data_IF_398349795082
#
_entry.id   IF_398349795082
#
_cell.length_a   1.000
_cell.length_b   1.000
_cell.length_c   1.000
_cell.angle_alpha   90.00
_cell.angle_beta   90.00
_cell.angle_gamma   90.00
#
_symmetry.space_group_name_H-M   'P 1'
#
loop_
_entity.id
_entity.type
_entity.pdbx_description
1 polymer ?
#
# COMPACT_ATOMS: atom_id res chain seq x y z
N UNK A 1 46.28 -10.31 -29.16
CA UNK A 1 44.62 -10.64 -29.55
C UNK A 1 44.37 -9.97 -27.89
N UNK A 2 44.25 -8.79 -27.54
CA UNK A 2 44.42 -8.27 -25.94
C UNK A 2 42.71 -7.47 -26.52
N UNK A 3 41.50 -7.21 -26.07
CA UNK A 3 40.74 -6.25 -25.77
C UNK A 3 39.79 -6.89 -25.45
N UNK A 4 39.52 -6.94 -23.97
CA UNK A 4 38.35 -6.97 -23.22
C UNK A 4 38.63 -5.84 -21.95
N UNK A 5 38.61 -4.72 -21.89
CA UNK A 5 38.76 -3.94 -21.23
C UNK A 5 37.49 -3.62 -20.05
N UNK A 6 37.31 -3.99 -18.43
CA UNK A 6 36.85 -3.85 -17.45
C UNK A 6 35.57 -1.95 -17.66
N UNK A 7 35.52 -2.01 -18.96
CA UNK A 7 34.37 -0.75 -18.91
C UNK A 7 32.98 -1.12 -18.06
N UNK A 8 32.49 -1.32 -17.29
CA UNK A 8 31.60 -1.97 -16.94
C UNK A 8 31.34 -2.19 -15.35
N UNK A 9 32.14 -2.19 -14.79
CA UNK A 9 32.54 -2.09 -13.41
C UNK A 9 32.80 -0.63 -12.88
N UNK A 10 33.05 0.23 -13.57
CA UNK A 10 33.17 1.70 -13.19
C UNK A 10 31.82 2.63 -13.08
N UNK A 11 30.80 2.08 -13.45
CA UNK A 11 29.41 2.61 -13.33
C UNK A 11 28.85 1.53 -12.37
N UNK A 12 29.13 0.67 -12.14
CA UNK A 12 28.18 0.15 -10.80
C UNK A 12 28.92 0.77 -9.56
N UNK A 13 29.90 1.18 -9.60
CA UNK A 13 30.40 1.78 -8.37
C UNK A 13 29.80 3.12 -8.12
N UNK A 14 29.55 4.06 -9.51
CA UNK A 14 29.13 4.86 -9.41
C UNK A 14 27.28 5.33 -9.26
N UNK A 15 26.73 4.32 -9.42
CA UNK A 15 25.26 3.90 -9.35
C UNK A 15 25.19 3.68 -7.88
N UNK A 16 25.92 2.54 -6.89
CA UNK A 16 26.01 2.00 -5.89
C UNK A 16 26.22 3.21 -4.80
N UNK A 17 26.88 4.43 -5.20
CA UNK A 17 27.08 5.68 -4.67
C UNK A 17 25.98 6.71 -4.85
N UNK A 18 25.56 6.85 -5.92
CA UNK A 18 24.14 7.67 -6.47
C UNK A 18 22.89 7.25 -5.39
N UNK A 19 23.09 5.59 -5.13
CA UNK A 19 21.52 5.59 -4.55
C UNK A 19 21.62 5.10 -2.78
N UNK A 20 23.20 5.45 -2.65
CA UNK A 20 23.11 5.47 -1.12
C UNK A 20 22.96 7.08 -0.50
N UNK A 21 23.60 7.78 -1.44
CA UNK A 21 23.22 9.48 -1.61
C UNK A 21 22.34 9.59 -0.97
N UNK A 22 21.17 9.12 -2.37
CA UNK A 22 19.17 9.17 -2.17
C UNK A 22 19.14 8.25 -0.87
N UNK A 23 19.46 7.07 -0.34
CA UNK A 23 18.55 6.97 0.75
C UNK A 23 19.30 7.82 1.96
N UNK A 24 20.35 8.07 2.27
CA UNK A 24 20.76 9.10 2.97
C UNK A 24 19.92 10.25 2.94
N UNK A 25 19.51 11.00 2.10
CA UNK A 25 19.12 12.46 2.14
C UNK A 25 18.00 11.91 2.52
N UNK A 26 17.05 11.00 2.09
CA UNK A 26 15.44 10.97 2.66
C UNK A 26 15.27 10.17 3.99
N UNK A 27 15.92 9.46 4.77
CA UNK A 27 16.00 8.80 5.54
C UNK A 27 15.32 8.82 7.14
N UNK A 28 15.62 10.79 6.86
CA UNK A 28 15.16 11.43 8.09
C UNK A 28 13.79 12.42 7.81
N UNK A 29 13.87 12.61 6.74
CA UNK A 29 12.39 13.54 6.25
C UNK A 29 10.86 12.59 6.82
N UNK A 30 10.97 11.49 6.98
CA UNK A 30 9.44 11.19 7.62
C UNK A 30 9.25 11.48 9.23
N UNK A 31 10.63 12.45 10.11
CA UNK A 31 9.78 12.90 11.26
C UNK A 31 9.57 14.06 11.31
N UNK A 32 8.54 14.15 10.24
CA UNK A 32 7.64 15.38 11.16
C UNK A 32 6.87 15.38 12.37
N UNK A 33 7.87 16.14 13.58
CA UNK A 33 6.95 15.63 14.82
C UNK A 33 5.60 16.39 14.62
N UNK A 34 4.89 15.29 14.82
CA UNK A 34 3.07 16.03 14.91
C UNK A 34 3.32 16.29 15.88
N UNK A 35 2.95 17.85 16.36
CA UNK A 35 2.58 18.67 16.94
C UNK A 35 1.10 19.06 17.09
N UNK A 36 0.16 18.09 17.90
CA UNK A 36 -1.02 18.38 18.28
C UNK A 36 -1.63 19.84 18.47
N UNK A 37 -2.09 20.38 17.87
CA UNK A 37 -2.21 21.79 17.64
C UNK A 37 -3.99 21.64 18.20
N UNK A 38 -4.71 21.91 19.26
CA UNK A 38 -5.97 21.68 19.91
C UNK A 38 -6.38 23.27 19.70
N UNK A 39 -7.12 23.31 18.79
CA UNK A 39 -7.87 24.70 18.80
C UNK A 39 -9.41 24.70 18.43
N UNK A 40 -9.89 25.11 19.54
CA UNK A 40 -11.34 25.10 19.96
C UNK A 40 -12.03 25.93 18.98
N UNK A 41 -13.09 25.38 18.87
CA UNK A 41 -14.13 26.06 17.29
C UNK A 41 -14.89 27.18 18.39
N UNK A 42 -14.57 28.64 17.41
CA UNK A 42 -14.87 29.60 17.85
C UNK A 42 -15.17 30.44 16.67
N UNK A 43 -16.48 30.41 15.92
CA UNK A 43 -17.35 30.77 15.06
C UNK A 43 -16.91 32.27 15.03
N UNK A 44 -16.52 33.32 14.42
CA UNK A 44 -16.95 34.59 14.30
C UNK A 44 -16.81 35.03 12.74
N UNK A 45 -17.50 35.84 12.10
CA UNK A 45 -17.59 36.30 11.28
C UNK A 45 -16.71 37.43 10.88
N UNK A 46 -16.25 37.26 9.62
CA UNK A 46 -15.79 38.59 9.16
C UNK A 46 -15.89 38.78 7.99
N UNK A 47 -16.90 39.91 7.51
CA UNK A 47 -17.00 40.41 6.32
C UNK A 47 -16.03 41.61 6.23
N UNK A 48 -15.17 42.50 5.28
CA UNK A 48 -14.37 43.64 4.68
C UNK A 48 -12.77 42.89 4.93
N UNK A 49 -12.27 43.40 4.21
CA UNK A 49 -11.49 44.78 3.61
C UNK A 49 -10.52 44.64 2.11
N UNK A 50 -10.60 45.73 1.61
CA UNK A 50 -9.46 46.09 0.01
C UNK A 50 -8.09 45.92 0.88
N UNK A 51 -7.40 45.41 -0.16
CA UNK A 51 -5.85 45.98 -0.67
C UNK A 51 -5.00 46.32 0.02
N UNK A 52 -3.96 45.71 0.07
CA UNK A 52 -2.93 46.33 0.67
C UNK A 52 -1.69 45.74 -0.20
N UNK A 53 -1.11 46.23 -1.19
CA UNK A 53 0.25 46.04 -2.28
C UNK A 53 0.92 45.70 -0.68
N UNK A 54 1.49 44.66 -0.13
CA UNK A 54 2.60 44.85 0.44
C UNK A 54 4.05 43.88 -0.43
N UNK A 55 5.04 44.33 -0.30
CA UNK A 55 6.32 43.86 -0.68
C UNK A 55 6.73 42.71 -0.93
N UNK A 56 6.85 41.83 -2.01
CA UNK A 56 7.31 40.52 -1.72
C UNK A 56 8.84 40.59 -1.32
N UNK A 57 8.51 40.22 0.18
CA UNK A 57 9.58 39.42 0.93
C UNK A 57 10.33 38.01 0.38
N UNK A 58 11.04 38.16 -0.82
CA UNK A 58 11.14 37.24 -1.75
C UNK A 58 11.93 35.85 -1.10
N UNK A 59 11.84 35.69 0.16
CA UNK A 59 12.45 34.63 1.26
C UNK A 59 11.24 34.10 1.87
N UNK A 60 9.83 34.57 1.59
CA UNK A 60 9.19 33.62 1.92
C UNK A 60 7.70 32.85 1.19
N UNK A 61 8.22 32.13 1.40
CA UNK A 61 7.17 31.21 0.10
C UNK A 61 5.82 31.25 0.38
N UNK A 62 5.15 31.57 -0.40
CA UNK A 62 3.63 31.64 -0.28
C UNK A 62 3.06 30.15 0.24
N UNK A 63 2.03 30.46 1.26
CA UNK A 63 1.45 29.34 1.89
C UNK A 63 0.10 28.78 1.39
N UNK A 64 -0.13 27.79 0.85
CA UNK A 64 -1.43 27.60 0.33
C UNK A 64 -2.42 27.73 1.16
N UNK A 65 -3.54 28.98 0.89
CA UNK A 65 -4.96 28.89 1.73
C UNK A 65 -6.23 28.83 1.26
N UNK A 66 -5.92 28.00 0.52
CA UNK A 66 -7.23 27.73 -0.12
C UNK A 66 -7.46 26.28 0.35
N UNK A 67 -8.20 25.92 1.35
CA UNK A 67 -9.25 24.78 2.11
C UNK A 67 -9.82 24.07 0.56
N UNK A 68 -9.67 22.64 0.19
CA UNK A 68 -9.76 22.16 -0.69
C UNK A 68 -11.52 21.53 0.08
N UNK A 69 -12.88 22.25 0.04
CA UNK A 69 -13.67 21.48 0.69
C UNK A 69 -14.27 20.06 -0.07
N UNK A 70 -13.82 18.85 -0.28
CA UNK A 70 -14.23 17.80 -0.79
C UNK A 70 -15.28 17.36 -0.49
N UNK A 71 -16.30 17.58 -1.40
CA UNK A 71 -17.92 16.65 -1.04
C UNK A 71 -17.44 15.71 -0.65
N UNK A 72 -18.12 14.82 0.45
CA UNK A 72 -18.31 13.37 0.69
C UNK A 72 -18.81 13.02 -0.45
N UNK A 73 -17.76 12.14 -1.47
CA UNK A 73 -17.87 10.99 -2.61
C UNK A 73 -19.10 10.31 -1.90
N UNK A 74 -20.67 10.04 -2.29
CA UNK A 74 -21.44 9.32 -2.16
C UNK A 74 -20.45 7.72 -2.40
N UNK A 75 -19.85 7.07 -1.90
CA UNK A 75 -19.69 6.04 -2.39
C UNK A 75 -20.52 5.34 -2.81
N UNK A 76 -21.06 5.29 -4.16
CA UNK A 76 -22.09 3.86 -4.93
C UNK A 76 -21.68 2.80 -4.18
N UNK A 77 -22.17 2.16 -3.40
CA UNK A 77 -22.02 0.90 -2.98
C UNK A 77 -21.06 0.10 -4.35
N UNK A 78 -19.68 -0.57 -4.07
CA UNK A 78 -19.23 -1.31 -5.02
C UNK A 78 -20.38 -2.02 -6.06
N UNK A 79 -20.66 -1.99 -7.46
CA UNK A 79 -20.85 -3.77 -7.66
C UNK A 79 -20.35 -4.85 -7.59
N UNK A 80 -21.37 -5.78 -6.88
CA UNK A 80 -20.73 -6.74 -6.40
C UNK A 80 -19.48 -7.64 -6.93
N UNK A 81 -18.36 -7.57 -6.68
CA UNK A 81 -17.43 -8.06 -7.16
C UNK A 81 -17.32 -9.37 -7.30
N UNK A 82 -17.09 -9.61 -8.15
CA UNK A 82 -16.67 -11.58 -8.36
C UNK A 82 -15.85 -11.71 -7.45
N UNK A 83 -15.57 -12.83 -7.03
CA UNK A 83 -15.08 -13.62 -5.49
C UNK A 83 -13.36 -13.47 -6.27
N UNK A 84 -12.66 -12.95 -5.89
CA UNK A 84 -10.88 -13.16 -6.38
C UNK A 84 -10.42 -14.21 -7.00
N UNK A 85 -11.30 -14.97 -6.70
CA UNK A 85 -11.02 -17.04 -7.14
C UNK A 85 -11.50 -16.99 -8.03
N UNK A 86 -12.61 -16.76 -8.42
CA UNK A 86 -13.33 -16.83 -9.69
C UNK A 86 -12.53 -15.83 -10.65
N UNK A 87 -11.99 -14.51 -11.20
CA UNK A 87 -11.48 -13.74 -11.79
C UNK A 87 -10.03 -14.68 -12.15
N UNK A 88 -9.14 -15.22 -10.90
CA UNK A 88 -8.34 -15.65 -10.83
C UNK A 88 -8.48 -16.97 -11.83
N UNK A 89 -9.07 -17.83 -11.47
CA UNK A 89 -9.28 -19.50 -12.30
C UNK A 89 -9.85 -18.86 -13.54
N UNK A 90 -10.87 -18.05 -13.92
CA UNK A 90 -11.28 -17.21 -15.41
C UNK A 90 -9.98 -17.10 -16.14
N UNK A 91 -9.11 -15.84 -15.76
CA UNK A 91 -7.59 -15.76 -16.25
C UNK A 91 -6.42 -16.81 -16.35
N UNK A 92 -7.11 -18.01 -15.37
CA UNK A 92 -5.77 -19.01 -16.06
C UNK A 92 -6.71 -19.95 -16.99
N UNK A 93 -7.91 -20.11 -16.65
CA UNK A 93 -8.85 -20.62 -17.48
C UNK A 93 -7.94 -20.35 -19.62
N UNK A 94 -8.17 -18.87 -19.20
CA UNK A 94 -7.87 -18.39 -20.80
C UNK A 94 -6.72 -18.41 -20.92
N UNK A 95 -5.28 -18.03 -20.35
CA UNK A 95 -4.16 -18.47 -20.50
C UNK A 95 -3.65 -19.81 -20.83
N UNK A 96 -4.63 -20.98 -19.81
CA UNK A 96 -4.22 -22.10 -20.59
C UNK A 96 -4.90 -22.90 -21.75
N UNK A 97 -5.69 -21.75 -22.38
CA UNK A 97 -6.50 -22.30 -23.33
C UNK A 97 -7.24 -23.82 -23.38
N UNK A 98 -8.31 -23.67 -22.02
CA UNK A 98 -8.49 -24.83 -21.12
C UNK A 98 -10.24 -24.44 -21.65
N UNK A 99 -10.75 -25.00 -22.33
CA UNK A 99 -12.53 -24.94 -22.46
C UNK A 99 -13.22 -25.55 -21.37
N UNK A 100 -14.05 -24.65 -20.68
CA UNK A 100 -14.93 -25.58 -19.31
C UNK A 100 -16.03 -24.81 -19.21
N UNK A 101 -17.35 -25.77 -18.82
CA UNK A 101 -18.20 -25.13 -18.57
C UNK A 101 -18.70 -23.86 -17.64
N UNK A 102 -19.67 -22.61 -17.92
CA UNK A 102 -19.64 -22.22 -16.98
C UNK A 102 -20.57 -22.52 -15.45
N UNK A 103 -21.01 -23.09 -15.47
CA UNK A 103 -21.48 -24.12 -14.05
C UNK A 103 -20.16 -24.79 -13.66
N UNK A 104 -19.44 -25.45 -14.25
CA UNK A 104 -18.40 -26.18 -13.63
C UNK A 104 -17.26 -25.08 -13.32
N UNK A 105 -16.56 -24.53 -13.83
CA UNK A 105 -16.27 -23.15 -13.51
C UNK A 105 -16.70 -22.54 -12.09
N UNK A 106 -17.85 -22.30 -11.82
CA UNK A 106 -18.52 -22.02 -10.94
C UNK A 106 -18.77 -23.06 -9.16
N UNK A 107 -18.53 -23.98 -9.75
CA UNK A 107 -18.28 -25.52 -8.82
C UNK A 107 -17.40 -25.18 -8.29
N UNK A 108 -16.24 -25.50 -9.10
CA UNK A 108 -14.68 -25.16 -9.17
C UNK A 108 -14.42 -24.17 -8.02
N UNK A 109 -14.48 -22.86 -8.54
CA UNK A 109 -14.75 -21.58 -7.72
C UNK A 109 -14.90 -21.70 -6.27
N UNK A 110 -16.05 -21.95 -6.07
CA UNK A 110 -16.93 -22.06 -4.95
C UNK A 110 -16.15 -22.91 -3.93
N UNK A 111 -15.69 -24.29 -4.40
CA UNK A 111 -15.31 -25.77 -3.85
C UNK A 111 -13.44 -24.87 -3.72
N UNK A 112 -12.83 -23.88 -4.11
CA UNK A 112 -11.46 -23.51 -3.82
C UNK A 112 -12.31 -22.55 -2.52
N UNK A 113 -12.72 -21.53 -2.76
CA UNK A 113 -13.10 -20.83 -1.82
C UNK A 113 -13.37 -21.59 -0.35
N UNK A 114 -14.34 -22.44 -0.16
CA UNK A 114 -14.72 -23.26 0.71
C UNK A 114 -13.08 -24.11 1.11
N UNK A 115 -12.32 -24.54 0.48
CA UNK A 115 -10.86 -25.30 1.10
C UNK A 115 -9.89 -24.15 1.66
N UNK A 116 -10.40 -22.82 0.87
CA UNK A 116 -9.30 -21.60 1.53
C UNK A 116 -9.89 -21.24 2.89
N UNK A 117 -11.06 -21.42 2.71
CA UNK A 117 -11.62 -21.11 4.35
C UNK A 117 -11.39 -22.07 5.10
N UNK A 118 -11.52 -23.23 4.96
CA UNK A 118 -11.18 -24.73 5.75
C UNK A 118 -9.51 -24.32 5.93
N UNK A 119 -8.59 -24.34 5.33
CA UNK A 119 -7.29 -24.54 5.56
C UNK A 119 -7.05 -23.40 6.21
N UNK A 120 -7.47 -21.91 6.64
CA UNK A 120 -7.29 -20.77 7.27
C UNK A 120 -7.46 -20.98 8.64
N UNK A 121 -8.52 -21.64 8.82
CA UNK A 121 -9.16 -22.47 10.03
C UNK A 121 -8.33 -23.15 10.44
N UNK A 122 -7.41 -24.31 10.17
CA UNK A 122 -6.76 -25.23 10.31
C UNK A 122 -5.23 -24.90 11.60
N UNK A 123 -4.70 -23.90 10.17
CA UNK A 123 -3.86 -23.20 10.76
C UNK A 123 -3.77 -22.95 11.96
N UNK A 124 -4.71 -22.09 12.46
CA UNK A 124 -5.17 -21.14 13.90
C UNK A 124 -5.07 -22.66 14.96
N UNK A 125 -5.60 -23.81 14.82
CA UNK A 125 -5.98 -24.83 15.66
C UNK A 125 -4.66 -25.83 15.65
N UNK A 126 -3.81 -25.61 14.72
CA UNK A 126 -2.37 -26.39 14.78
C UNK A 126 -1.29 -25.93 15.97
N UNK A 127 -1.17 -24.61 16.27
CA UNK A 127 0.03 -24.19 16.86
C UNK A 127 0.24 -24.47 18.45
N UNK A 128 -0.76 -25.37 18.81
CA UNK A 128 -1.42 -25.24 20.59
C UNK A 128 -1.07 -26.55 21.20
N UNK A 129 -0.52 -27.30 20.81
CA UNK A 129 -0.51 -29.15 21.52
C UNK A 129 0.82 -29.38 21.52
N UNK A 130 2.08 -28.92 22.08
CA UNK A 130 3.09 -29.11 22.85
C UNK A 130 2.62 -30.21 24.39
N UNK A 131 2.21 -31.64 24.43
CA UNK A 131 1.78 -31.94 25.87
C UNK A 131 3.24 -33.15 25.74
N UNK A 132 4.02 -32.06 26.66
CA UNK A 132 5.76 -32.56 27.12
C UNK A 132 4.72 -34.04 28.09
N UNK A 133 5.11 -35.43 27.61
CA UNK A 133 5.13 -36.58 28.60
C UNK A 133 6.14 -36.85 28.79
N UNK A 134 6.56 -36.84 30.42
CA UNK A 134 7.46 -37.17 31.35
C UNK A 134 7.97 -38.37 31.69
N UNK A 135 8.48 -38.73 30.77
CA UNK A 135 9.03 -40.26 31.29
C UNK A 135 9.51 -40.19 33.20
N UNK A 136 8.87 -41.18 33.63
CA UNK A 136 8.92 -41.35 34.81
C UNK A 136 10.08 -42.94 34.69
N UNK A 137 11.27 -43.10 35.23
CA UNK A 137 11.28 -43.74 35.51
C UNK A 137 11.20 -44.19 37.18
N UNK A 138 11.12 -45.44 37.14
CA UNK A 138 11.48 -46.37 38.19
C UNK A 138 11.54 -47.85 37.79
#
# INVERSE_FOLDING_TARGET
>A
MDENKSTTDLDDAQILNKFNNLMNKYKNQGKMTSVPHTVASTLATASQADQITQAIESDKIPTLTEVVILHPSIIQPQPKRLTPIWQILNAALEDAHIEMDISDRKALAHALEVRLADRNNRTLFSSGRSQSIQTYQE
#
